data_IF_148702139846
#
_entry.id   IF_148702139846
#
_cell.length_a   1.000
_cell.length_b   1.000
_cell.length_c   1.000
_cell.angle_alpha   90.00
_cell.angle_beta   90.00
_cell.angle_gamma   90.00
#
_symmetry.space_group_name_H-M   'P 1'
#
loop_
_entity.id
_entity.type
_entity.pdbx_description
1 polymer ?
#
# COMPACT_ATOMS: atom_id res chain seq x y z
N UNK A 1 4.99 22.17 6.89
CA UNK A 1 6.64 22.85 6.50
C UNK A 1 6.64 23.68 5.44
N UNK A 2 6.69 25.39 5.84
CA UNK A 2 6.56 26.72 5.15
C UNK A 2 7.61 26.65 3.76
N UNK A 3 8.57 25.70 3.99
CA UNK A 3 9.78 25.70 2.87
C UNK A 3 9.22 24.88 1.87
N UNK A 4 8.91 23.62 1.97
CA UNK A 4 8.35 22.86 0.54
C UNK A 4 7.01 23.43 -0.32
N UNK A 5 5.99 24.35 0.32
CA UNK A 5 5.19 25.05 -0.34
C UNK A 5 5.99 26.31 -0.99
N UNK A 6 6.59 27.29 -0.64
CA UNK A 6 7.52 28.40 -0.99
C UNK A 6 8.34 27.54 -2.74
N UNK A 7 8.95 25.97 -2.19
CA UNK A 7 9.84 25.77 -3.27
C UNK A 7 8.77 25.31 -4.69
N UNK A 8 7.54 24.77 -4.13
CA UNK A 8 6.73 24.40 -5.53
C UNK A 8 5.99 25.51 -6.19
N UNK A 9 5.69 26.38 -4.87
CA UNK A 9 5.30 27.63 -5.89
C UNK A 9 6.46 28.95 -6.60
N UNK A 10 7.82 28.46 -6.45
CA UNK A 10 8.76 28.68 -7.07
C UNK A 10 8.89 27.72 -8.21
N UNK A 11 8.58 26.50 -8.38
CA UNK A 11 8.63 26.00 -9.41
C UNK A 11 7.27 26.33 -10.56
N UNK A 12 6.48 26.33 -9.69
CA UNK A 12 5.10 26.69 -10.85
C UNK A 12 5.31 28.35 -11.06
N UNK A 13 6.00 29.24 -10.68
CA UNK A 13 5.83 31.27 -10.94
C UNK A 13 7.21 30.95 -12.16
N UNK A 14 8.34 30.01 -12.13
CA UNK A 14 8.99 30.39 -13.01
C UNK A 14 9.69 29.56 -14.13
N UNK A 15 9.29 29.46 -15.41
CA UNK A 15 8.96 28.95 -16.35
C UNK A 15 10.45 28.21 -16.88
N UNK A 16 11.40 28.29 -16.51
CA UNK A 16 12.61 28.61 -17.53
C UNK A 16 13.68 27.88 -16.19
N UNK A 17 13.44 28.00 -15.26
CA UNK A 17 15.17 27.62 -14.01
C UNK A 17 15.62 26.99 -13.29
N UNK A 18 14.27 25.92 -13.52
CA UNK A 18 14.18 25.10 -12.49
C UNK A 18 13.77 23.53 -13.06
N UNK A 19 14.41 23.00 -13.84
CA UNK A 19 14.55 21.73 -14.99
C UNK A 19 15.34 21.25 -13.63
N UNK A 20 16.26 21.43 -13.21
CA UNK A 20 17.13 20.65 -11.93
C UNK A 20 16.15 20.63 -10.57
N UNK A 21 15.11 21.35 -10.33
CA UNK A 21 14.30 20.59 -8.97
C UNK A 21 13.20 19.25 -9.62
N UNK A 22 13.15 19.47 -11.21
CA UNK A 22 12.02 18.28 -11.43
C UNK A 22 13.01 16.90 -11.41
N UNK A 23 14.42 17.12 -11.81
CA UNK A 23 15.52 16.01 -11.45
C UNK A 23 15.34 15.85 -10.27
N UNK A 24 15.42 16.10 -9.20
CA UNK A 24 15.10 15.68 -8.48
C UNK A 24 14.24 15.10 -7.33
N UNK A 25 13.33 15.32 -8.01
CA UNK A 25 11.89 14.44 -8.05
C UNK A 25 10.66 15.05 -7.37
N UNK A 26 10.86 16.48 -7.34
CA UNK A 26 9.44 17.45 -6.69
C UNK A 26 9.44 16.81 -5.17
N UNK A 27 9.04 17.86 -4.07
CA UNK A 27 9.32 17.32 -2.89
C UNK A 27 7.38 17.04 -2.79
N UNK A 28 6.95 15.73 -2.27
CA UNK A 28 5.78 14.84 -2.18
C UNK A 28 5.24 15.68 -1.50
N UNK A 29 4.90 16.22 -0.26
CA UNK A 29 4.24 17.04 0.50
C UNK A 29 3.88 18.15 -0.58
N UNK A 30 4.63 19.07 -0.73
CA UNK A 30 4.32 20.26 -1.77
C UNK A 30 2.86 19.55 -2.81
N UNK A 31 3.57 18.98 -3.31
CA UNK A 31 2.63 18.13 -4.48
C UNK A 31 0.87 17.75 -3.91
N UNK A 32 1.21 16.68 -3.03
CA UNK A 32 -0.03 16.62 -2.63
C UNK A 32 -0.63 17.72 -2.07
N UNK A 33 -0.20 18.89 -1.40
CA UNK A 33 -0.97 20.23 -0.75
C UNK A 33 -1.16 20.64 -2.02
N UNK A 34 -1.14 21.17 -3.14
CA UNK A 34 -1.17 22.11 -4.39
C UNK A 34 -2.16 20.95 -4.99
N UNK A 35 -2.06 19.65 -5.86
CA UNK A 35 -2.92 18.93 -6.06
C UNK A 35 -4.06 18.79 -5.53
N UNK A 36 -4.64 18.27 -3.94
CA UNK A 36 -5.15 17.96 -3.48
C UNK A 36 -5.02 16.46 -3.09
N UNK A 37 -5.81 15.81 -2.03
CA UNK A 37 -5.68 14.46 -1.93
C UNK A 37 -6.83 13.96 -3.29
N UNK A 38 -7.76 14.55 -3.07
CA UNK A 38 -8.67 13.67 -4.58
C UNK A 38 -8.41 13.88 -5.92
N UNK A 39 -7.27 14.56 -6.20
CA UNK A 39 -6.40 14.68 -7.36
C UNK A 39 -5.37 12.99 -7.37
N UNK A 40 -4.88 12.82 -6.30
CA UNK A 40 -4.26 11.74 -6.15
C UNK A 40 -4.92 10.73 -5.95
N UNK A 41 -6.27 10.18 -5.55
CA UNK A 41 -6.79 9.50 -5.34
C UNK A 41 -7.58 8.95 -6.31
N UNK A 42 -7.46 7.59 -6.50
CA UNK A 42 -7.96 6.51 -7.22
C UNK A 42 -8.53 5.69 -6.36
N UNK A 43 -9.68 4.99 -7.24
CA UNK A 43 -10.54 3.77 -6.61
C UNK A 43 -9.87 2.84 -7.35
N UNK A 44 -10.07 1.88 -6.34
CA UNK A 44 -9.33 0.44 -7.35
C UNK A 44 -10.11 -0.91 -6.41
N UNK A 45 -10.47 -2.16 -7.41
CA UNK A 45 -10.84 -3.16 -6.72
C UNK A 45 -9.81 -3.86 -5.82
N UNK A 46 -9.74 -3.65 -4.98
CA UNK A 46 -8.47 -4.33 -3.94
C UNK A 46 -8.02 -5.87 -4.46
N UNK A 47 -8.68 -6.43 -5.27
CA UNK A 47 -8.34 -7.52 -5.35
C UNK A 47 -7.57 -7.57 -6.73
N UNK A 48 -7.93 -6.67 -7.19
CA UNK A 48 -6.69 -6.10 -8.49
C UNK A 48 -5.40 -6.02 -8.50
N UNK A 49 -5.37 -4.92 -7.14
CA UNK A 49 -3.94 -4.94 -6.30
C UNK A 49 -2.98 -5.77 -5.99
N UNK A 50 -2.85 -6.73 -6.69
CA UNK A 50 -1.75 -7.79 -6.32
C UNK A 50 -0.50 -7.97 -6.35
N UNK A 51 -0.19 -6.65 -7.11
CA UNK A 51 1.88 -6.26 -6.84
C UNK A 51 2.17 -5.44 -6.14
N UNK A 52 3.27 -5.09 -5.58
CA UNK A 52 3.85 -4.19 -4.49
C UNK A 52 5.20 -4.38 -4.48
N UNK A 53 6.06 -2.98 -4.79
CA UNK A 53 7.51 -2.82 -5.11
C UNK A 53 7.99 -3.36 -4.34
N UNK A 54 9.31 -4.31 -4.86
CA UNK A 54 9.81 -4.94 -4.48
C UNK A 54 10.94 -4.47 -4.43
N UNK A 55 11.55 -3.53 -3.35
CA UNK A 55 12.96 -2.85 -3.55
C UNK A 55 13.97 -4.04 -3.23
N UNK A 56 13.99 -5.02 -3.38
CA UNK A 56 15.08 -6.47 -2.51
C UNK A 56 15.48 -6.42 -0.80
N UNK A 57 17.08 -6.47 -1.13
CA UNK A 57 17.59 -6.67 -0.03
C UNK A 57 18.50 -5.45 0.76
N UNK A 58 18.52 -5.09 -0.89
CA UNK A 58 19.83 -4.40 -1.14
C UNK A 58 18.82 -2.55 -0.51
N UNK A 59 18.65 -2.35 0.25
CA UNK A 59 17.68 -0.59 0.78
C UNK A 59 18.51 0.39 -0.26
N UNK A 60 19.95 0.54 -0.49
CA UNK A 60 20.55 1.70 -1.08
C UNK A 60 19.94 2.33 -2.14
N UNK A 61 19.47 1.24 -3.15
CA UNK A 61 18.80 2.01 -4.18
C UNK A 61 17.04 2.76 -4.24
N UNK A 62 16.50 2.41 -2.77
CA UNK A 62 15.57 2.90 -2.90
C UNK A 62 15.43 4.41 -2.95
N UNK A 63 14.17 4.69 -3.50
CA UNK A 63 14.15 5.96 -3.65
C UNK A 63 13.42 6.71 -2.61
N UNK A 64 13.29 7.67 -2.02
CA UNK A 64 12.96 8.79 -1.00
C UNK A 64 11.64 9.04 -1.16
N UNK A 65 10.88 8.24 0.18
CA UNK A 65 9.40 8.72 0.59
C UNK A 65 8.97 9.91 0.46
N UNK A 66 10.08 11.10 0.46
CA UNK A 66 9.76 12.47 0.52
C UNK A 66 9.69 13.21 -0.94
N UNK A 67 10.12 12.36 -1.97
CA UNK A 67 9.79 12.73 -3.55
C UNK A 67 9.03 12.08 -4.13
N UNK A 68 8.42 12.80 -5.00
CA UNK A 68 7.29 12.17 -5.48
C UNK A 68 7.87 11.70 -7.25
N UNK A 69 8.40 11.81 -7.68
CA UNK A 69 8.77 11.82 -8.94
C UNK A 69 10.49 10.39 -8.60
N UNK A 70 9.77 9.42 -8.98
CA UNK A 70 11.33 8.00 -8.81
C UNK A 70 11.66 7.71 -10.17
N UNK A 71 13.22 7.63 -9.74
CA UNK A 71 14.18 7.28 -11.27
C UNK A 71 14.85 5.95 -10.46
N UNK A 72 15.20 5.22 -11.57
CA UNK A 72 15.59 3.98 -11.84
C UNK A 72 14.53 2.66 -11.69
N UNK A 73 15.25 1.67 -11.85
CA UNK A 73 14.35 0.30 -12.04
C UNK A 73 13.65 -0.21 -11.04
N UNK A 74 13.15 0.37 -9.96
CA UNK A 74 12.27 -0.01 -9.12
C UNK A 74 10.76 -0.56 -9.30
N UNK A 75 10.68 -0.35 -10.37
CA UNK A 75 9.14 -1.07 -10.98
C UNK A 75 9.11 -2.01 -11.77
N UNK A 76 10.78 -2.84 -11.98
CA UNK A 76 10.90 -4.17 -12.51
C UNK A 76 10.85 -4.99 -11.68
N UNK A 77 10.86 -4.93 -10.64
CA UNK A 77 10.31 -5.66 -9.30
C UNK A 77 9.22 -6.07 -8.53
N UNK A 78 8.49 -6.61 -8.83
CA UNK A 78 6.73 -6.47 -8.53
C UNK A 78 6.88 -7.77 -7.86
N UNK A 79 6.47 -7.42 -6.42
CA UNK A 79 6.42 -8.46 -5.07
C UNK A 79 4.63 -9.15 -5.55
N UNK A 80 4.57 -9.93 -5.19
CA UNK A 80 3.81 -10.72 -5.10
C UNK A 80 2.39 -10.48 -3.99
N UNK A 81 1.91 -9.41 -3.53
CA UNK A 81 1.15 -8.96 -2.06
C UNK A 81 0.20 -9.91 -1.40
N UNK A 82 0.04 -10.83 -2.36
CA UNK A 82 -1.34 -11.86 -2.29
C UNK A 82 -0.84 -13.01 -1.74
N UNK A 83 0.83 -13.32 -1.76
CA UNK A 83 1.12 -14.20 -1.07
C UNK A 83 2.13 -13.93 0.23
N UNK A 84 2.31 -12.57 0.46
CA UNK A 84 3.08 -11.93 1.54
C UNK A 84 2.67 -12.35 3.01
N UNK A 85 3.25 -12.43 3.90
CA UNK A 85 2.69 -12.62 5.30
C UNK A 85 1.76 -11.67 5.71
N UNK A 86 1.16 -10.83 5.08
CA UNK A 86 0.42 -9.76 5.51
C UNK A 86 -1.13 -10.65 4.86
N UNK A 87 -1.12 -10.63 3.74
CA UNK A 87 -2.56 -11.89 3.20
C UNK A 87 -2.54 -12.93 3.87
N UNK A 88 -1.36 -13.60 4.18
CA UNK A 88 -1.54 -14.53 5.00
C UNK A 88 -1.76 -14.63 6.33
N UNK A 89 -1.51 -14.08 7.00
CA UNK A 89 -1.90 -13.39 8.20
C UNK A 89 -3.70 -13.47 9.06
N UNK A 90 -3.58 -12.55 7.17
CA UNK A 90 -5.61 -12.34 6.97
C UNK A 90 -6.37 -13.38 6.80
N UNK A 91 -5.62 -14.74 6.21
CA UNK A 91 -6.38 -15.85 5.55
C UNK A 91 -6.54 -16.71 6.69
N UNK A 92 -5.14 -16.61 7.60
CA UNK A 92 -5.23 -17.76 8.67
C UNK A 92 -5.83 -17.19 9.99
N UNK A 93 -6.50 -16.13 10.19
CA UNK A 93 -6.98 -15.65 11.22
C UNK A 93 -8.98 -15.90 10.71
N UNK A 94 -8.89 -15.64 9.36
CA UNK A 94 -10.33 -16.12 8.73
C UNK A 94 -10.71 -17.34 8.64
N UNK A 95 -9.48 -18.36 8.55
CA UNK A 95 -9.86 -20.09 8.46
C UNK A 95 -9.96 -20.77 9.99
N UNK A 96 -9.55 -20.00 11.06
CA UNK A 96 -9.08 -20.73 12.57
C UNK A 96 -9.90 -19.88 13.19
N UNK A 97 -10.93 -18.96 13.01
CA UNK A 97 -11.65 -18.44 13.51
C UNK A 97 -11.73 -17.85 15.34
N UNK A 98 -12.33 -18.74 16.33
CA UNK A 98 -11.97 -18.52 17.68
C UNK A 98 -10.94 -18.66 18.03
N UNK A 99 -9.87 -19.78 17.66
CA UNK A 99 -8.83 -20.33 17.86
C UNK A 99 -7.85 -19.83 17.48
N UNK A 100 -7.13 -18.79 17.97
CA UNK A 100 -6.03 -18.00 17.32
C UNK A 100 -4.90 -18.44 17.45
N UNK A 101 -4.93 -19.16 18.44
CA UNK A 101 -3.76 -20.43 19.10
C UNK A 101 -2.74 -21.50 17.93
N UNK A 102 -3.91 -21.63 17.29
CA UNK A 102 -3.45 -22.16 15.99
C UNK A 102 -2.66 -21.65 14.79
N UNK A 103 -2.84 -20.49 15.00
CA UNK A 103 -2.32 -19.20 13.83
C UNK A 103 -0.50 -19.53 13.75
N UNK A 104 -0.16 -19.68 12.40
CA UNK A 104 0.86 -19.50 12.44
C UNK A 104 1.55 -18.22 13.08
N UNK A 105 1.13 -17.48 12.91
CA UNK A 105 1.57 -15.57 13.94
C UNK A 105 1.41 -16.48 15.37
N UNK A 106 0.31 -17.08 15.44
CA UNK A 106 0.66 -17.19 17.22
C UNK A 106 1.83 -17.97 17.64
N UNK A 107 1.65 -19.42 16.62
CA UNK A 107 3.18 -19.82 17.28
C UNK A 107 4.13 -19.48 16.98
N UNK A 108 4.60 -18.67 15.56
CA UNK A 108 5.98 -17.87 15.97
C UNK A 108 6.16 -16.94 17.11
N UNK A 109 5.33 -16.06 16.97
CA UNK A 109 5.32 -15.02 18.38
C UNK A 109 5.46 -16.43 19.63
N UNK A 110 4.64 -17.13 20.02
CA UNK A 110 5.28 -17.66 21.09
C UNK A 110 6.43 -18.47 20.77
N UNK A 111 6.91 -18.98 19.86
CA UNK A 111 8.55 -19.82 19.82
C UNK A 111 9.67 -18.17 20.01
N UNK A 112 8.97 -17.28 20.03
CA UNK A 112 10.07 -16.14 19.96
C UNK A 112 9.45 -15.35 21.98
N UNK A 113 8.85 -15.62 22.06
CA UNK A 113 8.20 -15.66 23.37
C UNK A 113 9.26 -16.44 24.72
N UNK A 114 9.27 -17.42 24.26
CA UNK A 114 9.68 -18.79 24.55
C UNK A 114 11.38 -19.30 24.72
N UNK A 115 11.82 -18.14 23.73
CA UNK A 115 13.34 -18.17 23.35
C UNK A 115 14.07 -16.97 23.72
N UNK A 116 12.86 -16.53 24.61
CA UNK A 116 13.34 -15.21 25.65
C UNK A 116 13.38 -13.81 24.92
N UNK A 117 13.07 -13.85 23.77
CA UNK A 117 13.40 -12.82 22.58
C UNK A 117 11.80 -12.20 22.17
N UNK A 118 10.95 -11.88 22.94
CA UNK A 118 9.61 -11.49 22.64
C UNK A 118 9.77 -10.06 21.69
N UNK A 119 8.51 -9.96 20.89
CA UNK A 119 8.79 -9.52 19.27
C UNK A 119 7.68 -7.91 20.08
N UNK A 120 8.97 -7.56 19.68
CA UNK A 120 8.11 -5.63 19.81
C UNK A 120 7.72 -4.96 18.21
N UNK A 121 6.76 -4.27 18.21
CA UNK A 121 6.41 -3.10 17.54
C UNK A 121 7.40 -1.93 17.86
N UNK A 122 8.30 -1.32 16.59
CA UNK A 122 8.71 -0.17 17.50
C UNK A 122 7.99 0.69 17.05
N UNK A 123 7.12 0.60 16.25
CA UNK A 123 5.87 1.93 15.62
C UNK A 123 4.92 2.31 16.46
N UNK A 124 4.02 0.66 17.21
CA UNK A 124 3.24 1.03 18.20
C UNK A 124 3.83 0.85 19.71
N UNK A 125 4.87 0.92 19.88
CA UNK A 125 5.08 0.60 21.49
C UNK A 125 4.85 -0.65 21.88
N UNK A 126 4.61 -1.21 21.21
CA UNK A 126 3.90 -2.53 22.09
C UNK A 126 4.97 -3.39 22.01
N UNK A 127 5.12 -4.05 22.80
CA UNK A 127 5.76 -5.49 23.58
C UNK A 127 4.96 -6.68 24.09
N UNK A 128 5.21 -7.69 23.27
CA UNK A 128 4.60 -8.64 23.11
C UNK A 128 5.39 -9.85 24.40
N UNK A 129 5.35 -9.72 25.74
CA UNK A 129 6.25 -10.65 26.51
C UNK A 129 5.18 -11.35 27.30
N UNK A 130 3.85 -11.32 26.76
CA UNK A 130 2.71 -12.80 27.08
C UNK A 130 2.08 -13.16 26.07
N UNK A 131 1.58 -14.65 26.19
CA UNK A 131 0.95 -14.75 25.54
C UNK A 131 -0.26 -13.97 25.26
N UNK A 132 -1.02 -13.17 26.45
CA UNK A 132 -2.38 -12.75 26.31
C UNK A 132 -2.28 -11.60 25.25
N UNK A 133 -0.76 -10.98 25.69
CA UNK A 133 -0.88 -9.90 24.71
C UNK A 133 -0.41 -10.14 23.20
N UNK A 134 -0.17 -11.59 22.60
CA UNK A 134 0.08 -12.19 21.27
C UNK A 134 -1.78 -12.28 21.28
N UNK A 135 -2.55 -12.62 21.73
CA UNK A 135 -3.65 -13.12 21.53
C UNK A 135 -4.51 -11.82 21.34
N UNK A 136 -4.34 -10.52 22.25
CA UNK A 136 -5.02 -9.44 22.14
C UNK A 136 -4.72 -8.77 20.73
N UNK A 137 -3.06 -8.81 20.36
CA UNK A 137 -3.01 -8.26 18.91
C UNK A 137 -4.29 -9.46 17.82
N UNK A 138 -3.65 -10.47 18.08
CA UNK A 138 -4.58 -11.35 17.07
C UNK A 138 -6.20 -11.05 16.79
N UNK A 139 -6.78 -10.92 18.29
CA UNK A 139 -8.43 -10.35 18.40
C UNK A 139 -8.07 -8.98 17.92
N UNK A 140 -7.28 -8.37 17.83
CA UNK A 140 -7.70 -6.49 17.62
C UNK A 140 -7.63 -6.68 15.83
N UNK A 141 -6.68 -7.39 15.08
CA UNK A 141 -7.23 -7.56 13.88
C UNK A 141 -7.84 -8.58 13.16
N UNK A 142 -8.56 -9.50 13.65
CA UNK A 142 -10.01 -10.41 13.39
C UNK A 142 -11.15 -9.50 13.49
N UNK A 143 -11.29 -8.56 15.00
CA UNK A 143 -12.11 -7.38 15.01
C UNK A 143 -12.17 -6.30 13.83
N UNK A 144 -11.00 -5.96 13.04
CA UNK A 144 -10.81 -5.21 12.00
C UNK A 144 -11.53 -5.97 10.71
N UNK A 145 -11.07 -7.50 11.05
CA UNK A 145 -11.82 -7.89 9.75
C UNK A 145 -13.02 -8.28 9.65
N UNK A 146 -13.62 -8.50 10.89
CA UNK A 146 -15.24 -8.24 11.11
C UNK A 146 -16.04 -7.13 11.07
N UNK A 147 -15.61 -6.02 11.42
CA UNK A 147 -16.02 -4.61 11.08
C UNK A 147 -16.24 -4.74 9.45
N UNK A 148 -14.71 -4.35 8.76
CA UNK A 148 -14.43 -4.03 7.22
C UNK A 148 -16.23 -5.24 7.03
N UNK A 149 -15.93 -6.70 7.03
CA UNK A 149 -16.95 -7.44 6.42
C UNK A 149 -18.35 -6.85 6.53
N UNK A 150 -18.53 -6.53 7.86
CA UNK A 150 -20.20 -5.92 8.25
C UNK A 150 -20.12 -4.67 7.78
N UNK A 151 -19.26 -3.60 7.53
CA UNK A 151 -19.26 -2.32 7.03
C UNK A 151 -18.50 -1.47 5.88
N UNK A 152 -17.88 -2.35 5.30
CA UNK A 152 -17.19 -1.99 4.21
C UNK A 152 -15.85 -1.71 4.66
N UNK A 153 -15.67 -1.13 3.71
CA UNK A 153 -14.09 -0.27 3.87
C UNK A 153 -14.33 1.13 4.38
N UNK A 154 -14.17 2.16 5.50
CA UNK A 154 -14.37 2.91 5.80
C UNK A 154 -12.74 4.04 6.08
N UNK A 155 -12.97 4.80 4.90
CA UNK A 155 -12.21 6.05 4.67
C UNK A 155 -11.76 6.58 5.93
N UNK A 156 -10.79 7.21 6.36
CA UNK A 156 -9.88 7.99 7.60
C UNK A 156 -9.91 8.03 9.07
N UNK A 157 -10.46 6.29 8.98
CA UNK A 157 -10.41 5.30 10.44
C UNK A 157 -8.87 5.56 11.00
N UNK A 158 -7.62 5.71 10.12
CA UNK A 158 -6.65 5.51 10.27
C UNK A 158 -5.86 7.33 9.72
N UNK A 159 -5.00 7.48 10.20
CA UNK A 159 -3.80 8.32 9.53
C UNK A 159 -3.52 7.85 8.40
N UNK A 160 -2.77 6.39 8.46
CA UNK A 160 -2.19 6.48 7.40
C UNK A 160 -2.77 6.10 6.20
N UNK A 161 -2.83 5.98 4.67
CA UNK A 161 -3.60 5.94 3.91
C UNK A 161 -2.91 4.85 2.54
N UNK A 162 -3.68 4.19 1.78
CA UNK A 162 -3.21 3.46 0.97
C UNK A 162 -2.41 3.15 0.07
N UNK A 163 -1.09 3.54 0.12
CA UNK A 163 -0.16 4.22 -0.85
C UNK A 163 -0.03 3.57 -1.91
N UNK A 164 0.35 4.12 -3.31
CA UNK A 164 0.27 2.96 -4.25
C UNK A 164 1.57 4.16 -5.19
N UNK A 165 2.31 3.62 -6.21
CA UNK A 165 3.46 4.56 -6.52
C UNK A 165 2.60 4.19 -8.48
N UNK A 166 3.09 4.72 -9.18
CA UNK A 166 2.85 4.39 -10.87
C UNK A 166 4.14 4.13 -11.52
N UNK A 167 4.09 2.84 -11.72
CA UNK A 167 4.87 2.13 -12.72
C UNK A 167 5.72 3.07 -14.12
N UNK A 168 6.78 3.35 -14.64
CA UNK A 168 7.09 3.88 -16.00
C UNK A 168 6.19 3.56 -17.11
N UNK A 169 5.11 2.31 -17.23
CA UNK A 169 3.95 2.39 -18.39
C UNK A 169 2.48 2.80 -17.48
N UNK A 170 2.52 3.16 -16.34
CA UNK A 170 1.72 4.13 -16.37
C UNK A 170 0.34 2.59 -14.84
N UNK A 171 0.87 1.76 -14.81
CA UNK A 171 0.24 1.50 -13.65
C UNK A 171 0.62 0.89 -12.21
N UNK A 172 -0.35 0.85 -11.60
CA UNK A 172 -0.38 0.95 -10.26
C UNK A 172 0.37 -0.31 -9.35
N UNK A 173 1.04 -0.15 -8.66
CA UNK A 173 2.19 -0.80 -7.47
C UNK A 173 1.94 -0.52 -6.74
N UNK A 174 1.30 -1.53 -5.48
CA UNK A 174 1.37 -1.15 -3.95
C UNK A 174 3.03 -0.88 -3.32
N UNK A 175 3.10 0.02 -2.37
CA UNK A 175 4.18 0.75 -1.56
C UNK A 175 3.83 -0.04 0.14
N UNK A 176 4.78 0.43 0.86
CA UNK A 176 4.87 0.38 2.34
C UNK A 176 4.03 1.03 3.09
N UNK A 177 2.57 1.16 2.55
CA UNK A 177 1.75 1.93 3.58
C UNK A 177 0.13 1.56 3.76
N UNK A 178 -0.43 1.10 4.61
CA UNK A 178 -1.68 0.57 4.77
C UNK A 178 -1.87 -1.18 4.11
N UNK A 179 -0.69 -1.99 4.13
CA UNK A 179 -0.69 -3.31 3.73
C UNK A 179 -1.76 -4.09 4.85
N UNK A 180 -1.20 -4.19 5.78
CA UNK A 180 -2.53 -5.20 6.66
C UNK A 180 -4.12 -4.46 5.93
N UNK A 181 -4.81 -3.41 5.79
CA UNK A 181 -5.45 -2.95 5.23
C UNK A 181 -5.87 -3.32 3.79
N UNK A 182 -4.70 -3.17 2.92
CA UNK A 182 -5.31 -4.08 1.68
C UNK A 182 -5.66 -5.32 1.98
N UNK A 183 -4.56 -6.13 2.89
CA UNK A 183 -4.78 -7.53 2.65
C UNK A 183 -6.56 -8.26 3.08
N UNK A 184 -6.82 -6.88 3.94
CA UNK A 184 -8.03 -7.33 4.93
C UNK A 184 -9.26 -6.90 3.53
N UNK A 185 -9.17 -6.16 3.05
CA UNK A 185 -9.95 -5.52 1.90
C UNK A 185 -10.17 -6.60 0.67
N UNK A 186 -8.97 -7.24 0.31
CA UNK A 186 -8.48 -8.62 -0.80
C UNK A 186 -9.48 -9.70 0.17
N UNK A 187 -9.06 -10.14 0.99
CA UNK A 187 -9.56 -10.90 1.59
C UNK A 187 -11.20 -11.08 1.98
N UNK A 188 -11.71 -9.43 2.15
CA UNK A 188 -13.22 -9.95 2.59
C UNK A 188 -13.94 -9.14 1.30
N UNK A 189 -13.23 -8.92 0.27
CA UNK A 189 -13.81 -9.07 -1.42
C UNK A 189 -14.28 -7.76 -1.31
N UNK A 190 -14.23 -6.47 -0.35
CA UNK A 190 -14.75 -5.16 -0.65
C UNK A 190 -14.75 -4.89 -1.71
N UNK A 191 -15.76 -3.95 -2.43
CA UNK A 191 -16.03 -3.82 -4.18
C UNK A 191 -14.91 -2.85 -4.52
N UNK A 192 -14.71 -1.82 -3.73
CA UNK A 192 -13.68 -0.37 -3.83
C UNK A 192 -13.20 -0.17 -2.84
N UNK A 193 -11.56 0.71 -2.86
CA UNK A 193 -10.87 0.82 -2.19
C UNK A 193 -10.45 2.28 -2.39
N UNK A 194 -10.01 3.55 -1.80
CA UNK A 194 -9.19 4.31 -2.09
C UNK A 194 -7.67 4.03 -2.20
N UNK A 195 -6.98 4.18 -2.78
CA UNK A 195 -5.68 4.30 -2.85
C UNK A 195 -4.75 6.30 -3.50
N UNK A 196 -3.94 5.82 -2.86
CA UNK A 196 -2.98 7.56 -3.51
C UNK A 196 -2.07 7.45 -3.29
N UNK A 197 -1.72 7.62 -4.73
CA UNK A 197 -0.51 8.05 -5.26
C UNK A 197 0.30 8.55 -4.86
N UNK A 198 1.22 8.09 -4.06
CA UNK A 198 2.73 8.54 -3.62
C UNK A 198 4.29 9.06 -4.40
N UNK A 199 4.15 8.63 -5.72
CA UNK A 199 4.96 8.62 -6.25
C UNK A 199 4.36 7.95 -7.71
N UNK A 200 5.03 8.52 -8.71
CA UNK A 200 5.39 8.28 -10.03
C UNK A 200 6.82 7.78 -10.50
N UNK A 201 7.04 7.50 -11.56
CA UNK A 201 7.97 6.76 -12.01
C UNK A 201 8.40 8.33 -12.99
N UNK A 202 10.05 8.28 -13.58
CA UNK A 202 10.62 9.36 -14.15
C UNK A 202 10.22 9.16 -15.79
N UNK A 203 10.48 8.28 -16.20
CA UNK A 203 9.51 8.32 -17.42
C UNK A 203 8.29 8.22 -17.90
N UNK A 204 7.22 7.86 -16.57
CA UNK A 204 6.04 8.10 -17.01
C UNK A 204 5.70 9.55 -17.19
N UNK A 205 6.22 10.65 -15.64
CA UNK A 205 6.14 11.67 -15.50
C UNK A 205 6.41 12.29 -16.92
N UNK A 206 7.89 11.94 -17.13
CA UNK A 206 8.54 13.14 -18.50
C UNK A 206 7.84 12.61 -19.94
N UNK A 207 7.05 11.05 -19.90
CA UNK A 207 6.15 11.39 -20.98
C UNK A 207 4.79 11.97 -21.14
N UNK A 208 4.17 11.66 -19.80
CA UNK A 208 2.87 12.85 -19.90
C UNK A 208 3.04 14.25 -19.74
N UNK A 209 4.13 14.58 -18.78
CA UNK A 209 4.05 15.96 -18.70
C UNK A 209 4.42 16.74 -20.38
N UNK A 210 5.37 15.90 -20.99
CA UNK A 210 5.85 15.86 -22.69
C UNK A 210 6.22 17.67 -22.24
N UNK A 211 6.95 17.48 -21.12
CA UNK A 211 8.24 19.33 -21.42
C UNK A 211 7.20 20.37 -20.41
N UNK A 212 6.10 19.82 -20.51
CA UNK A 212 5.51 20.86 -19.91
C UNK A 212 5.49 21.43 -18.35
N UNK A 213 5.10 22.40 -17.80
CA UNK A 213 5.79 22.96 -16.74
C UNK A 213 4.32 23.34 -16.08
N UNK A 214 4.75 24.05 -14.12
CA UNK A 214 3.81 24.86 -13.89
C UNK A 214 2.46 23.97 -13.49
N UNK A 215 1.44 24.37 -13.76
CA UNK A 215 -0.13 23.68 -13.80
C UNK A 215 -0.25 23.02 -15.00
N UNK A 216 0.17 23.35 -15.96
CA UNK A 216 -0.10 22.35 -17.22
C UNK A 216 0.60 21.22 -17.17
N UNK A 217 1.73 21.02 -16.50
CA UNK A 217 2.14 19.59 -16.14
C UNK A 217 1.30 18.66 -15.11
N UNK A 218 1.31 19.59 -14.01
CA UNK A 218 -0.25 18.98 -12.85
C UNK A 218 -1.48 18.14 -13.51
N UNK A 219 -1.47 19.81 -14.43
CA UNK A 219 -3.30 19.23 -15.12
C UNK A 219 -2.94 17.93 -16.20
N UNK A 220 -2.13 17.67 -16.77
CA UNK A 220 -1.61 16.14 -17.56
C UNK A 220 -1.37 15.40 -16.90
N UNK A 221 -0.90 15.32 -15.83
CA UNK A 221 -0.68 14.36 -14.63
C UNK A 221 -1.59 13.76 -14.31
N UNK A 222 -2.84 14.77 -13.74
CA UNK A 222 -3.86 14.72 -13.16
C UNK A 222 -4.42 13.79 -14.30
N UNK A 223 -4.67 14.15 -15.11
CA UNK A 223 -5.73 13.36 -16.33
C UNK A 223 -4.91 11.80 -16.12
N UNK A 224 -3.86 11.70 -16.57
CA UNK A 224 -2.89 10.63 -16.95
C UNK A 224 -3.49 9.82 -15.32
N UNK A 225 -3.55 9.79 -14.44
CA UNK A 225 -3.00 9.36 -13.00
C UNK A 225 -5.22 8.81 -12.97
N UNK A 226 -6.05 9.32 -13.44
CA UNK A 226 -7.31 8.53 -13.37
C UNK A 226 -7.12 7.66 -14.37
N UNK A 227 -6.51 7.43 -15.33
CA UNK A 227 -6.56 6.20 -16.51
C UNK A 227 -5.49 4.81 -15.50
N UNK A 228 -4.38 5.29 -14.84
CA UNK A 228 -3.52 4.45 -13.95
C UNK A 228 -4.83 2.91 -13.89
N UNK A 229 -4.49 1.61 -13.72
CA UNK A 229 -5.14 0.74 -13.19
C UNK A 229 -4.17 -0.29 -12.74
N UNK A 230 -4.33 -0.83 -11.77
CA UNK A 230 -3.42 -2.02 -10.85
C UNK A 230 -2.74 -2.69 -11.74
N UNK A 231 -1.28 -3.33 -11.41
CA UNK A 231 -0.65 -4.28 -12.46
C UNK A 231 -1.40 -5.72 -11.75
N UNK A 232 -1.42 -6.33 -12.52
CA UNK A 232 -1.74 -7.71 -11.95
C UNK A 232 -0.04 -8.68 -12.81
N UNK A 233 0.65 -8.31 -13.72
CA UNK A 233 1.84 -9.37 -14.31
C UNK A 233 3.02 -8.74 -13.26
N UNK A 234 4.17 -10.18 -13.13
CA UNK A 234 5.30 -9.85 -12.88
C UNK A 234 5.75 -9.30 -13.41
N UNK A 235 6.86 -8.16 -12.52
CA UNK A 235 8.10 -8.20 -13.67
C UNK A 235 9.01 -8.60 -14.09
N UNK A 236 9.94 -8.13 -14.79
CA UNK A 236 10.89 -9.08 -15.67
C UNK A 236 12.10 -8.99 -14.75
N UNK A 237 12.53 -8.69 -13.51
CA UNK A 237 13.47 -9.34 -12.49
C UNK A 237 12.71 -9.76 -11.47
N UNK A 238 11.29 -10.21 -11.59
CA UNK A 238 11.00 -10.82 -10.11
C UNK A 238 11.99 -12.19 -9.65
N UNK A 239 12.26 -12.31 -8.55
CA UNK A 239 12.94 -13.14 -8.02
C UNK A 239 12.32 -15.09 -8.02
N UNK A 240 11.14 -14.89 -7.99
CA UNK A 240 10.43 -15.99 -7.84
C UNK A 240 9.02 -15.81 -8.76
N UNK A 241 8.47 -16.95 -9.04
CA UNK A 241 7.33 -17.16 -9.98
C UNK A 241 6.33 -17.58 -9.04
N UNK A 242 4.96 -16.58 -9.04
CA UNK A 242 3.97 -17.40 -8.36
C UNK A 242 2.56 -17.42 -9.24
N UNK A 243 1.38 -18.16 -9.09
CA UNK A 243 1.14 -18.83 -9.96
C UNK A 243 -0.54 -17.55 -9.92
N UNK A 244 -0.32 -17.11 -11.29
CA UNK A 244 -1.42 -16.17 -11.74
C UNK A 244 -2.61 -16.88 -11.36
N UNK A 245 -2.92 -15.93 -10.74
CA UNK A 245 -4.93 -16.47 -10.00
C UNK A 245 -5.61 -15.54 -10.54
N UNK A 246 -6.84 -15.27 -11.15
CA UNK A 246 -8.20 -14.75 -11.39
C UNK A 246 -8.55 -13.88 -10.41
N UNK A 247 -9.14 -12.74 -10.37
CA UNK A 247 -9.60 -11.82 -9.46
C UNK A 247 -9.80 -12.39 -8.19
N UNK A 248 -11.25 -13.31 -8.37
CA UNK A 248 -12.27 -13.77 -7.32
C UNK A 248 -11.52 -15.14 -7.11
N UNK A 249 -10.73 -15.68 -7.60
CA UNK A 249 -9.95 -16.84 -7.32
C UNK A 249 -9.71 -17.21 -6.14
N UNK A 250 -9.77 -18.22 -5.46
CA UNK A 250 -8.73 -18.27 -4.30
C UNK A 250 -8.84 -17.60 -3.08
N UNK A 251 -9.49 -16.51 -2.87
CA UNK A 251 -10.23 -16.09 -1.44
C UNK A 251 -10.96 -17.12 -0.94
N UNK A 252 -10.99 -17.11 0.32
CA UNK A 252 -11.81 -17.62 1.55
C UNK A 252 -12.93 -17.54 1.35
N UNK A 253 -13.87 -18.34 1.80
CA UNK A 253 -15.50 -17.76 2.16
C UNK A 253 -15.74 -17.32 3.01
N UNK A 254 -15.90 -16.15 3.15
CA UNK A 254 -16.13 -15.34 4.64
C UNK A 254 -17.79 -15.28 5.13
N UNK A 255 -18.89 -16.44 4.15
CA UNK A 255 -19.83 -16.25 4.68
C UNK A 255 -19.75 -16.86 6.66
N UNK A 256 -18.85 -17.34 7.15
CA UNK A 256 -18.87 -17.88 8.67
C UNK A 256 -18.06 -16.81 9.64
N UNK A 257 -17.91 -15.56 9.25
CA UNK A 257 -17.04 -14.37 9.94
C UNK A 257 -18.17 -13.56 10.17
N UNK A 258 -19.74 -13.42 9.96
CA UNK A 258 -20.76 -12.89 10.21
C UNK A 258 -20.80 -13.22 11.73
N UNK A 259 -20.74 -12.74 13.02
CA UNK A 259 -21.21 -13.25 14.42
C UNK A 259 -22.17 -14.36 14.45
N UNK A 260 -21.83 -15.79 14.75
CA UNK A 260 -22.75 -16.57 15.91
C UNK A 260 -23.36 -15.71 17.00
N UNK A 261 -23.05 -14.38 17.13
CA UNK A 261 -23.44 -13.61 18.18
C UNK A 261 -25.01 -12.92 17.86
N UNK A 262 -25.34 -12.68 16.58
CA UNK A 262 -26.50 -11.83 15.73
C UNK A 262 -27.65 -13.06 15.44
N UNK A 263 -27.83 -14.77 16.25
CA UNK A 263 -28.72 -14.76 16.54
C UNK A 263 -28.88 -15.35 17.60
N UNK A 264 -29.42 -14.58 19.04
CA UNK A 264 -30.12 -14.73 20.04
C UNK A 264 -31.27 -13.85 20.27
#
# INVERSE_FOLDING_TARGET
>A
MPFSRSWLMRWKRQRARHQSLERRGLPRHALEDVMGQEALTVWVNPRELVRDVNFGRDKRNRPSSNVFIWDGDWDLRRGAFRFGSRSRLMRDLIEHGDDLTVTERYQHLKALLESGKPWSSPRDGLLMDSEEQILGYLRCYRGYLQDMASNGFRQGVTKDEMGVAVTREGRLLKINRGLHRLAMAQQVGVPSVPVVIKAVHREFWDRVTAGAEGDEALQRLQAALRECRPESEPGPLDPRTYPVLGVDEGWPDLRGLEDAGSRA
#
